data_IF_886904273584
#
_entry.id   IF_886904273584
#
_cell.length_a   1.000
_cell.length_b   1.000
_cell.length_c   1.000
_cell.angle_alpha   90.00
_cell.angle_beta   90.00
_cell.angle_gamma   90.00
#
_symmetry.space_group_name_H-M   'P 1'
#
loop_
_entity.id
_entity.type
_entity.pdbx_description
1 polymer ?
#
# COMPACT_ATOMS: atom_id res chain seq x y z
N UNK A 1 13.86 -50.19 11.04
CA UNK A 1 15.65 -50.50 11.40
C UNK A 1 16.51 -48.82 11.87
N UNK A 2 16.42 -48.80 13.87
CA UNK A 2 17.68 -47.96 13.69
C UNK A 2 17.14 -46.24 13.60
N UNK A 3 16.19 -45.27 14.33
CA UNK A 3 16.95 -44.39 15.71
C UNK A 3 18.58 -44.13 15.44
N UNK A 4 18.36 -42.80 15.59
CA UNK A 4 19.66 -41.85 16.49
C UNK A 4 19.42 -41.06 17.11
N UNK A 5 18.76 -40.30 18.26
CA UNK A 5 18.68 -39.72 19.04
C UNK A 5 20.25 -38.62 19.30
N UNK A 6 20.30 -37.90 19.35
CA UNK A 6 21.41 -37.04 19.93
C UNK A 6 20.82 -35.31 20.92
N UNK A 7 20.46 -35.37 22.02
CA UNK A 7 20.67 -34.52 22.55
C UNK A 7 22.22 -33.63 23.13
N UNK A 8 22.31 -32.60 23.18
CA UNK A 8 22.95 -32.20 23.72
C UNK A 8 22.92 -30.66 24.67
N UNK A 9 22.93 -31.20 25.83
CA UNK A 9 22.30 -30.53 27.17
C UNK A 9 23.69 -29.20 27.48
N UNK A 10 23.29 -28.70 28.28
CA UNK A 10 24.37 -28.05 29.26
C UNK A 10 25.16 -26.72 28.97
N UNK A 11 25.42 -26.06 29.73
CA UNK A 11 24.93 -25.17 31.40
C UNK A 11 25.83 -24.02 31.71
N UNK A 12 25.39 -23.45 32.14
CA UNK A 12 25.91 -22.55 33.65
C UNK A 12 26.86 -21.79 33.42
N UNK A 13 26.32 -20.87 34.51
CA UNK A 13 26.95 -19.31 35.03
C UNK A 13 28.05 -18.62 34.48
N UNK A 14 27.80 -17.35 35.22
CA UNK A 14 28.37 -17.31 36.82
C UNK A 14 28.05 -15.65 36.41
N UNK A 15 27.25 -15.10 37.95
CA UNK A 15 27.39 -14.05 38.56
C UNK A 15 29.09 -13.34 38.34
N UNK A 16 28.80 -11.79 38.85
CA UNK A 16 29.99 -11.10 39.75
C UNK A 16 29.22 -9.47 39.97
N UNK A 17 28.59 -9.56 41.01
CA UNK A 17 28.49 -8.14 41.77
C UNK A 17 29.60 -7.58 41.94
N UNK A 18 29.12 -5.73 41.66
CA UNK A 18 29.95 -5.24 42.72
C UNK A 18 29.80 -3.69 42.24
N UNK A 19 29.08 -2.85 43.33
CA UNK A 19 28.62 -1.52 43.97
C UNK A 19 29.74 -0.95 44.50
N UNK A 20 29.64 0.12 45.01
CA UNK A 20 29.35 1.75 44.20
C UNK A 20 30.04 2.94 44.76
N UNK A 21 30.37 3.95 44.20
CA UNK A 21 30.87 4.80 44.31
C UNK A 21 30.64 6.03 43.93
N UNK A 22 30.01 7.18 45.61
CA UNK A 22 29.12 8.39 45.91
C UNK A 22 30.35 9.23 45.06
N UNK A 23 30.24 10.63 44.32
CA UNK A 23 30.97 11.68 43.96
C UNK A 23 29.95 12.85 43.42
N UNK A 24 29.65 13.77 43.86
CA UNK A 24 29.75 15.06 44.45
C UNK A 24 29.45 16.03 42.92
N UNK A 25 27.92 16.82 42.82
CA UNK A 25 28.01 17.93 42.61
C UNK A 25 29.26 19.29 41.59
N UNK A 26 29.10 19.49 40.39
CA UNK A 26 28.87 20.64 40.57
C UNK A 26 27.97 21.60 39.36
N UNK A 27 27.27 22.47 40.23
CA UNK A 27 26.68 23.43 38.72
C UNK A 27 26.18 23.78 37.22
N UNK A 28 24.97 23.97 37.37
CA UNK A 28 24.34 24.63 36.34
C UNK A 28 25.08 25.41 35.06
N UNK A 29 24.47 25.55 34.02
CA UNK A 29 24.59 26.03 33.15
C UNK A 29 23.00 25.66 31.99
N UNK A 30 22.08 25.92 32.38
CA UNK A 30 20.55 26.11 31.65
C UNK A 30 20.82 26.72 30.02
N UNK A 31 21.29 25.93 29.37
CA UNK A 31 21.21 25.71 27.75
C UNK A 31 19.97 25.57 27.25
N UNK A 32 18.98 26.65 27.44
CA UNK A 32 17.51 26.47 26.23
C UNK A 32 17.89 25.87 25.00
N UNK A 33 17.64 24.38 25.01
CA UNK A 33 17.86 23.50 23.88
C UNK A 33 16.48 23.80 23.17
N UNK A 34 15.65 24.90 22.64
CA UNK A 34 14.94 24.37 22.02
C UNK A 34 15.04 22.93 20.64
N UNK A 35 14.38 21.91 21.31
CA UNK A 35 13.93 20.97 20.34
C UNK A 35 13.41 21.14 19.49
N UNK A 36 13.79 21.35 18.07
CA UNK A 36 13.00 21.59 16.88
C UNK A 36 12.67 19.71 17.06
N UNK A 37 11.16 18.96 17.30
CA UNK A 37 10.81 18.09 17.34
C UNK A 37 10.11 18.06 15.75
N UNK A 38 11.48 17.65 14.97
CA UNK A 38 11.38 16.61 13.51
C UNK A 38 10.39 15.93 14.22
N UNK A 39 8.77 16.49 13.71
CA UNK A 39 7.65 15.42 13.58
C UNK A 39 8.38 14.27 12.74
N UNK A 40 8.76 12.99 13.67
CA UNK A 40 8.83 11.76 12.90
C UNK A 40 7.42 11.12 12.03
N UNK A 41 7.18 11.32 10.99
CA UNK A 41 5.70 11.08 10.52
C UNK A 41 5.56 9.35 10.56
N UNK A 42 5.21 9.18 11.30
CA UNK A 42 5.21 7.73 11.84
C UNK A 42 4.55 7.24 10.46
N UNK A 43 4.84 6.14 10.10
CA UNK A 43 3.67 5.46 8.60
C UNK A 43 2.85 4.81 9.77
N UNK A 44 1.11 4.69 9.04
CA UNK A 44 0.37 3.94 9.52
C UNK A 44 0.58 2.97 10.05
N UNK A 45 -0.27 2.40 11.09
CA UNK A 45 -0.26 0.73 11.24
C UNK A 45 -1.23 0.30 10.02
N UNK A 46 -0.55 -1.01 9.69
CA UNK A 46 -1.05 -2.01 9.18
C UNK A 46 -2.87 -1.98 8.90
N UNK A 47 -3.01 -2.04 10.07
CA UNK A 47 -4.56 -2.04 9.99
C UNK A 47 -5.81 -0.78 10.16
N UNK A 48 -4.58 0.49 9.88
CA UNK A 48 -5.37 2.00 9.53
C UNK A 48 -4.56 2.71 7.89
N UNK A 49 -3.80 1.44 6.99
CA UNK A 49 -3.57 1.89 5.74
C UNK A 49 -4.41 2.11 4.73
N UNK A 50 -5.75 1.03 4.71
CA UNK A 50 -6.60 0.89 3.19
C UNK A 50 -7.09 2.47 4.00
N UNK A 51 -7.94 2.80 5.08
CA UNK A 51 -8.38 3.72 5.36
C UNK A 51 -7.99 5.60 5.16
N UNK A 52 -6.63 5.01 5.23
CA UNK A 52 -5.78 6.11 4.55
C UNK A 52 -5.51 6.21 2.66
N UNK A 53 -5.97 5.69 2.35
CA UNK A 53 -5.97 5.17 0.99
C UNK A 53 -7.51 5.78 0.44
N UNK A 54 -8.48 6.11 1.28
CA UNK A 54 -9.80 6.29 0.71
C UNK A 54 -10.07 8.00 0.30
N UNK A 55 -10.35 7.75 -1.18
CA UNK A 55 -10.64 9.31 -1.56
C UNK A 55 -10.52 8.82 -3.16
N UNK A 56 -10.90 10.37 -3.77
CA UNK A 56 -10.41 10.81 -5.18
C UNK A 56 -9.18 10.74 -5.46
N UNK A 57 -8.69 9.93 -6.90
CA UNK A 57 -7.16 10.17 -7.13
C UNK A 57 -7.30 10.52 -8.81
N UNK A 58 -6.22 11.07 -9.00
CA UNK A 58 -5.70 11.29 -10.48
C UNK A 58 -4.37 11.12 -10.72
N UNK A 59 -4.00 10.93 -11.88
CA UNK A 59 -2.63 10.47 -12.20
C UNK A 59 -2.44 9.75 -13.84
N UNK A 60 -0.83 9.08 -13.64
CA UNK A 60 -0.60 8.79 -14.78
C UNK A 60 -0.33 7.12 -14.17
N UNK A 61 -1.02 6.48 -15.61
CA UNK A 61 -0.33 4.86 -15.75
C UNK A 61 0.53 4.68 -16.50
N UNK A 62 1.48 3.91 -16.51
CA UNK A 62 2.22 3.74 -16.97
C UNK A 62 2.04 1.75 -17.26
N UNK A 63 2.68 1.16 -18.85
CA UNK A 63 2.33 -0.07 -19.04
C UNK A 63 3.79 -0.50 -19.64
N UNK A 64 3.83 -1.66 -19.11
CA UNK A 64 5.47 -2.43 -19.82
C UNK A 64 4.63 -3.83 -20.44
N UNK A 65 4.68 -4.12 -21.83
CA UNK A 65 4.56 -5.98 -21.81
C UNK A 65 6.21 -6.51 -21.62
N UNK A 66 6.96 -6.12 -22.20
CA UNK A 66 8.17 -7.04 -21.48
C UNK A 66 8.94 -6.00 -20.74
N UNK A 67 10.39 -6.44 -20.30
CA UNK A 67 10.88 -5.32 -19.10
C UNK A 67 11.89 -4.29 -19.98
N UNK A 68 11.37 -3.48 -19.35
CA UNK A 68 12.30 -2.08 -19.22
C UNK A 68 11.45 -1.27 -20.63
N UNK A 69 10.85 -2.06 -21.26
CA UNK A 69 10.38 -1.33 -22.72
C UNK A 69 8.80 -0.84 -22.18
N UNK A 70 9.06 0.75 -22.25
CA UNK A 70 7.45 1.47 -21.92
C UNK A 70 6.90 1.01 -23.37
N UNK A 71 4.82 0.74 -23.07
CA UNK A 71 4.38 0.41 -24.33
C UNK A 71 3.69 1.53 -24.58
N UNK A 72 2.81 2.11 -23.23
CA UNK A 72 1.71 3.13 -22.98
C UNK A 72 2.02 4.25 -21.78
N UNK A 73 1.49 5.12 -21.95
CA UNK A 73 1.78 5.90 -20.85
C UNK A 73 0.40 7.35 -20.73
N UNK A 74 -0.79 6.60 -20.05
CA UNK A 74 -2.02 7.49 -20.05
C UNK A 74 -2.67 7.74 -18.95
N UNK A 75 -3.77 9.05 -18.74
CA UNK A 75 -3.78 9.25 -17.76
C UNK A 75 -4.80 8.29 -16.99
N UNK A 76 -5.15 8.74 -15.51
CA UNK A 76 -6.19 7.56 -14.82
C UNK A 76 -6.49 8.42 -13.40
N UNK A 77 -7.54 8.10 -14.16
CA UNK A 77 -8.76 8.95 -12.20
C UNK A 77 -8.82 7.08 -11.30
N UNK A 78 -9.37 7.18 -10.16
CA UNK A 78 -9.55 6.50 -9.08
C UNK A 78 -9.99 6.88 -8.11
N UNK A 79 -10.99 5.93 -7.42
CA UNK A 79 -11.76 6.30 -6.27
C UNK A 79 -11.52 5.40 -5.24
N UNK A 80 -11.15 5.15 -4.40
CA UNK A 80 -11.21 4.34 -3.11
C UNK A 80 -12.20 4.57 -2.21
N UNK A 81 -13.07 3.58 -1.46
CA UNK A 81 -14.50 3.85 -0.63
C UNK A 81 -14.07 3.06 0.31
N UNK A 82 -14.43 3.25 1.64
CA UNK A 82 -14.79 2.56 2.21
C UNK A 82 -15.83 1.45 2.52
N UNK A 83 -16.15 0.39 2.53
CA UNK A 83 -17.40 -0.41 2.69
C UNK A 83 -17.21 -1.13 4.26
N UNK A 84 -18.70 -1.48 4.36
CA UNK A 84 -18.79 -2.49 5.36
C UNK A 84 -18.22 -1.82 6.96
N UNK A 85 -18.50 -0.48 7.10
CA UNK A 85 -18.18 -0.36 8.18
C UNK A 85 -16.52 -0.16 8.77
N UNK A 86 -15.97 0.20 7.42
CA UNK A 86 -14.27 -0.08 7.46
C UNK A 86 -14.21 -1.17 6.99
N UNK A 87 -14.28 -2.23 7.20
CA UNK A 87 -13.95 -3.90 7.51
C UNK A 87 -13.38 -4.09 5.84
N UNK A 88 -13.55 -3.69 4.78
CA UNK A 88 -13.56 -3.40 3.12
C UNK A 88 -13.53 -2.02 2.51
N UNK A 89 -12.90 -2.30 1.14
CA UNK A 89 -12.35 -1.20 0.54
C UNK A 89 -12.95 -1.71 -0.65
N UNK A 90 -13.34 -0.55 -1.59
CA UNK A 90 -13.35 -0.61 -3.02
C UNK A 90 -12.01 0.19 -3.93
N UNK A 91 -11.55 -0.09 -4.35
CA UNK A 91 -10.94 0.99 -5.85
C UNK A 91 -11.76 0.16 -6.90
N UNK A 92 -12.19 1.59 -7.76
CA UNK A 92 -12.68 1.52 -8.99
C UNK A 92 -11.70 3.01 -9.68
N UNK A 93 -11.27 2.32 -10.71
CA UNK A 93 -10.78 2.73 -11.97
C UNK A 93 -10.32 3.22 -13.30
N UNK A 94 -10.48 4.22 -13.81
CA UNK A 94 -10.58 4.53 -15.29
C UNK A 94 -9.40 5.35 -15.89
N UNK A 95 -9.21 4.60 -16.96
CA UNK A 95 -7.65 5.25 -17.78
C UNK A 95 -7.79 4.60 -19.17
N UNK A 96 -6.68 4.80 -19.98
CA UNK A 96 -6.65 4.17 -21.29
C UNK A 96 -5.56 3.02 -21.53
N UNK A 97 -5.65 2.23 -22.72
CA UNK A 97 -3.93 1.71 -22.95
C UNK A 97 -4.47 1.58 -24.62
N UNK A 98 -3.47 2.25 -24.96
CA UNK A 98 -2.91 3.06 -26.38
C UNK A 98 -4.36 3.38 -27.03
N UNK A 99 -4.95 4.35 -26.16
CA UNK A 99 -6.15 4.97 -26.51
C UNK A 99 -7.37 4.32 -26.79
N UNK A 100 -7.04 3.05 -25.78
CA UNK A 100 -8.70 2.52 -25.53
C UNK A 100 -8.86 2.36 -24.48
N UNK A 101 -10.43 2.47 -23.95
CA UNK A 101 -10.72 2.83 -22.70
C UNK A 101 -10.33 1.35 -21.58
N UNK A 102 -10.23 1.88 -20.48
CA UNK A 102 -9.61 0.74 -19.61
C UNK A 102 -10.51 1.06 -18.13
N UNK A 103 -11.25 -0.03 -17.77
CA UNK A 103 -11.76 0.40 -16.05
C UNK A 103 -11.52 -1.41 -15.69
N UNK A 104 -11.20 -0.61 -14.34
CA UNK A 104 -11.32 -1.87 -13.31
C UNK A 104 -11.63 -1.66 -11.79
N UNK A 105 -11.51 -2.81 -11.28
CA UNK A 105 -12.36 -2.71 -9.97
C UNK A 105 -10.96 -3.68 -9.15
N UNK A 106 -10.93 -2.82 -7.97
CA UNK A 106 -10.40 -4.03 -6.93
C UNK A 106 -11.31 -3.75 -5.34
N UNK A 107 -11.51 -5.04 -4.76
CA UNK A 107 -11.67 -5.22 -3.53
C UNK A 107 -10.79 -5.24 -2.24
N UNK A 108 -10.28 -4.53 -1.79
CA UNK A 108 -9.28 -4.68 -0.45
C UNK A 108 -9.67 -5.17 0.67
N UNK A 109 -8.92 -5.49 1.59
CA UNK A 109 -9.12 -6.46 2.84
C UNK A 109 -8.00 -6.15 3.65
N UNK A 110 -8.03 -6.37 4.80
CA UNK A 110 -7.10 -7.18 5.85
C UNK A 110 -7.27 -7.90 6.66
N UNK A 111 -7.08 -8.80 6.92
CA UNK A 111 -7.36 -9.76 7.59
C UNK A 111 -6.89 -10.08 9.21
N UNK A 112 -8.06 -9.93 10.23
CA UNK A 112 -8.25 -9.10 11.21
C UNK A 112 -7.06 -10.64 11.77
N UNK A 113 -7.52 -11.84 11.67
CA UNK A 113 -6.51 -12.71 12.07
C UNK A 113 -5.21 -13.17 11.72
N UNK A 114 -5.38 -13.31 10.60
CA UNK A 114 -3.45 -13.58 9.46
C UNK A 114 -2.92 -12.12 9.53
N UNK A 115 -3.60 -11.22 9.26
CA UNK A 115 -3.09 -10.00 9.17
C UNK A 115 -2.26 -9.39 7.62
N UNK A 116 -2.40 -10.54 6.94
CA UNK A 116 -2.63 -10.45 5.56
C UNK A 116 -3.63 -9.68 5.03
N UNK A 117 -3.18 -8.57 3.71
CA UNK A 117 -4.00 -7.79 2.97
C UNK A 117 -4.45 -9.00 1.92
N UNK A 118 -5.26 -8.66 1.19
CA UNK A 118 -6.08 -9.82 0.23
C UNK A 118 -6.60 -8.10 -0.69
N UNK A 119 -6.63 -8.84 -1.84
CA UNK A 119 -7.08 -8.06 -3.41
C UNK A 119 -7.87 -9.14 -4.12
N UNK A 120 -9.01 -8.46 -4.13
CA UNK A 120 -9.69 -9.15 -5.41
C UNK A 120 -10.22 -8.21 -6.34
N UNK A 121 -9.53 -8.75 -7.54
CA UNK A 121 -9.15 -7.73 -8.78
C UNK A 121 -9.86 -7.89 -10.19
N UNK A 122 -10.46 -7.60 -11.00
CA UNK A 122 -10.86 -7.64 -12.21
C UNK A 122 -10.93 -6.46 -13.09
N UNK A 123 -10.54 -6.77 -14.11
CA UNK A 123 -10.68 -5.14 -15.17
C UNK A 123 -11.18 -5.88 -16.53
N UNK A 124 -11.50 -5.03 -17.52
CA UNK A 124 -11.66 -4.97 -19.22
C UNK A 124 -10.96 -5.62 -19.95
N UNK A 125 -9.35 -5.34 -19.27
CA UNK A 125 -8.49 -5.19 -20.38
C UNK A 125 -7.84 -6.72 -19.64
N UNK A 126 -7.36 -6.78 -18.52
CA UNK A 126 -6.90 -8.46 -18.66
C UNK A 126 -7.76 -9.40 -18.41
N UNK A 127 -7.02 -10.59 -18.00
CA UNK A 127 -7.49 -11.77 -17.97
C UNK A 127 -8.63 -12.45 -18.29
N UNK A 128 -8.93 -11.66 -19.61
CA UNK A 128 -10.32 -12.46 -20.23
C UNK A 128 -11.62 -12.98 -19.49
N UNK A 129 -11.95 -11.92 -18.51
CA UNK A 129 -12.85 -12.40 -17.39
C UNK A 129 -12.52 -12.96 -16.24
N UNK A 130 -11.62 -13.65 -15.73
CA UNK A 130 -11.14 -14.21 -14.72
C UNK A 130 -10.95 -12.70 -13.18
N UNK A 131 -11.23 -13.40 -12.44
CA UNK A 131 -10.47 -12.61 -11.02
C UNK A 131 -9.19 -13.45 -10.67
N UNK A 132 -8.78 -12.51 -10.14
CA UNK A 132 -7.79 -12.86 -9.63
C UNK A 132 -7.63 -12.54 -8.00
N UNK A 133 -7.44 -13.28 -7.42
CA UNK A 133 -7.09 -13.26 -5.93
C UNK A 133 -5.86 -13.03 -5.60
N UNK A 134 -5.11 -12.08 -4.83
CA UNK A 134 -3.98 -11.90 -4.25
C UNK A 134 -3.89 -11.66 -2.61
N UNK A 135 -3.06 -12.22 -2.02
CA UNK A 135 -2.71 -12.09 -0.37
C UNK A 135 -0.88 -11.76 -0.36
N UNK A 136 -0.98 -11.02 1.26
CA UNK A 136 0.59 -10.82 1.08
C UNK A 136 0.56 -9.91 2.78
N UNK A 137 1.53 -9.54 3.06
CA UNK A 137 2.12 -8.85 3.68
C UNK A 137 2.28 -7.22 3.82
N UNK A 138 2.38 -6.71 5.03
CA UNK A 138 2.76 -5.30 5.15
C UNK A 138 4.09 -5.25 4.64
N UNK A 139 4.63 -3.71 4.05
CA UNK A 139 6.01 -3.61 3.27
C UNK A 139 6.05 -1.80 4.14
N UNK A 140 7.36 -1.71 4.35
CA UNK A 140 7.44 -0.40 5.01
C UNK A 140 6.74 0.90 4.88
N UNK A 141 5.95 0.74 3.79
CA UNK A 141 5.20 2.42 3.46
C UNK A 141 3.67 1.67 2.65
N UNK A 142 3.39 0.75 2.99
CA UNK A 142 2.03 -0.06 2.21
C UNK A 142 1.66 -1.50 2.56
N UNK A 143 1.74 -2.35 1.37
CA UNK A 143 1.46 -3.65 1.32
C UNK A 143 2.18 -4.00 -0.09
N UNK A 144 1.88 -5.71 -0.38
CA UNK A 144 2.92 -6.06 -1.19
C UNK A 144 1.71 -7.98 -1.20
N UNK A 145 1.33 -7.86 -2.31
CA UNK A 145 0.32 -9.03 -2.42
C UNK A 145 0.59 -10.05 -3.71
N UNK A 146 0.91 -10.67 -3.54
CA UNK A 146 0.86 -11.86 -5.16
C UNK A 146 -0.32 -13.16 -5.20
N UNK A 147 -0.62 -13.07 -6.47
CA UNK A 147 -1.84 -14.16 -6.72
C UNK A 147 -1.42 -15.08 -7.98
N UNK A 148 -1.76 -15.64 -8.49
CA UNK A 148 -1.65 -16.67 -9.82
C UNK A 148 -2.91 -17.06 -10.55
N UNK A 149 -2.58 -16.91 -11.73
CA UNK A 149 -3.43 -16.38 -12.87
C UNK A 149 -2.81 -17.82 -13.92
N UNK A 150 -3.78 -18.15 -14.42
CA UNK A 150 -4.00 -18.70 -15.96
C UNK A 150 -3.71 -18.02 -17.08
N UNK A 151 -2.78 -18.48 -18.20
CA UNK A 151 -2.44 -17.23 -19.19
C UNK A 151 -2.68 -18.19 -20.35
N UNK A 152 -2.54 -19.70 -20.29
CA UNK A 152 -3.52 -20.33 -21.37
C UNK A 152 -3.63 -21.81 -20.72
N UNK A 153 -4.53 -22.68 -21.48
CA UNK A 153 -4.83 -24.56 -20.87
C UNK A 153 -3.82 -25.15 -20.76
N UNK A 154 -3.45 -25.54 -19.56
CA UNK A 154 -2.66 -26.96 -19.66
C UNK A 154 -1.20 -26.11 -19.47
N UNK A 155 -0.80 -24.57 -19.29
CA UNK A 155 0.59 -24.44 -18.94
C UNK A 155 0.79 -24.06 -17.85
N UNK A 156 1.95 -23.76 -17.04
CA UNK A 156 2.47 -23.39 -16.08
C UNK A 156 1.76 -22.04 -15.38
N UNK A 157 1.35 -21.89 -14.50
CA UNK A 157 0.44 -20.53 -14.13
C UNK A 157 1.20 -19.14 -14.07
N UNK A 158 1.36 -18.27 -14.44
CA UNK A 158 1.78 -16.53 -14.08
C UNK A 158 1.44 -16.47 -12.63
N UNK A 159 2.50 -15.55 -12.16
CA UNK A 159 2.18 -14.87 -10.87
C UNK A 159 2.07 -13.35 -11.50
N UNK A 160 1.37 -13.04 -10.04
CA UNK A 160 0.63 -11.05 -10.03
C UNK A 160 1.17 -10.69 -8.63
N UNK A 161 1.95 -9.64 -8.75
CA UNK A 161 2.41 -9.04 -7.78
C UNK A 161 1.78 -7.57 -7.36
N UNK A 162 1.32 -7.07 -6.42
CA UNK A 162 1.37 -5.64 -6.85
C UNK A 162 1.70 -5.45 -5.22
N UNK A 163 2.14 -4.18 -5.18
CA UNK A 163 2.27 -3.02 -4.39
C UNK A 163 1.46 -2.22 -4.23
N UNK A 164 1.14 -1.53 -2.95
CA UNK A 164 0.71 -0.29 -2.56
C UNK A 164 1.16 0.01 -1.89
N UNK A 165 1.84 1.61 -2.22
CA UNK A 165 2.50 2.84 -1.15
C UNK A 165 1.84 4.15 -1.26
N UNK A 166 1.71 4.32 0.28
CA UNK A 166 1.33 5.94 0.60
C UNK A 166 2.70 6.57 0.46
N UNK A 167 3.44 7.24 -0.59
CA UNK A 167 4.31 8.20 0.42
C UNK A 167 4.27 9.39 1.02
N UNK A 168 2.77 9.93 1.36
CA UNK A 168 2.48 10.97 2.14
C UNK A 168 0.94 10.87 1.96
N UNK A 169 -0.18 11.67 2.83
CA UNK A 169 -1.31 11.84 2.26
C UNK A 169 -1.85 11.84 1.09
N UNK A 170 -0.89 12.69 -0.22
CA UNK A 170 -1.34 12.32 -0.86
C UNK A 170 -1.20 12.26 -2.28
N UNK A 171 -0.11 11.63 -1.64
CA UNK A 171 0.49 10.29 -3.39
C UNK A 171 0.57 8.87 -2.82
N UNK A 172 0.33 7.82 -3.68
CA UNK A 172 -0.51 6.81 -3.75
C UNK A 172 0.38 6.21 -4.89
N UNK A 173 1.58 5.43 -4.85
CA UNK A 173 1.61 4.53 -6.05
C UNK A 173 1.44 2.99 -5.76
N UNK A 174 0.95 2.44 -6.66
CA UNK A 174 0.17 1.17 -7.26
C UNK A 174 0.85 0.87 -8.47
N UNK A 175 2.16 -0.40 -7.85
CA UNK A 175 2.94 -0.97 -8.77
C UNK A 175 2.90 -2.36 -8.73
N UNK A 176 2.47 -3.24 -9.92
CA UNK A 176 2.48 -4.45 -10.83
C UNK A 176 3.71 -5.06 -11.63
N UNK A 177 3.80 -6.39 -11.04
CA UNK A 177 4.69 -7.07 -11.11
C UNK A 177 4.11 -8.18 -12.33
N UNK A 178 4.72 -8.80 -13.02
CA UNK A 178 4.25 -9.71 -14.19
C UNK A 178 5.44 -11.13 -13.59
N UNK A 179 4.62 -12.11 -12.75
CA UNK A 179 5.81 -13.28 -12.71
C UNK A 179 5.98 -14.52 -13.50
N UNK A 180 7.19 -14.76 -14.54
CA UNK A 180 6.77 -15.82 -15.28
C UNK A 180 7.10 -16.97 -14.43
N UNK A 181 6.57 -18.12 -15.11
CA UNK A 181 6.50 -19.27 -13.98
C UNK A 181 7.96 -19.69 -13.45
N UNK A 182 8.93 -19.30 -14.14
CA UNK A 182 10.51 -19.60 -13.63
C UNK A 182 11.21 -18.44 -12.64
N UNK A 183 9.98 -17.96 -12.19
CA UNK A 183 10.03 -16.94 -11.20
C UNK A 183 10.74 -15.47 -11.73
N UNK A 184 10.55 -15.33 -12.83
CA UNK A 184 11.57 -14.01 -13.27
C UNK A 184 10.34 -12.76 -12.82
N UNK A 185 10.37 -11.61 -12.52
CA UNK A 185 9.57 -10.62 -12.53
C UNK A 185 10.14 -9.28 -13.33
N UNK A 186 9.18 -8.84 -13.47
CA UNK A 186 9.29 -7.58 -14.63
C UNK A 186 7.52 -6.96 -14.28
N UNK A 187 8.00 -5.36 -14.33
CA UNK A 187 7.09 -4.67 -14.02
C UNK A 187 6.02 -4.49 -15.34
N UNK A 188 5.31 -4.64 -14.61
CA UNK A 188 3.94 -4.32 -15.95
C UNK A 188 2.96 -3.55 -15.58
N UNK A 189 2.49 -2.78 -14.74
CA UNK A 189 2.05 -1.76 -14.55
C UNK A 189 2.10 -1.11 -13.29
N UNK A 190 2.47 0.74 -13.44
CA UNK A 190 2.58 1.55 -12.20
C UNK A 190 2.22 2.61 -12.58
N UNK A 191 0.83 2.69 -11.82
CA UNK A 191 0.01 3.74 -11.16
C UNK A 191 0.43 4.81 -10.45
N UNK A 192 0.74 6.17 -10.39
CA UNK A 192 1.33 7.44 -9.76
C UNK A 192 -0.13 8.37 -9.22
N UNK A 193 -0.28 8.26 -8.60
CA UNK A 193 -1.56 9.06 -7.83
C UNK A 193 -1.63 9.87 -7.27
N UNK A 194 -2.25 11.50 -7.65
CA UNK A 194 -1.99 12.63 -6.56
C UNK A 194 -3.88 12.64 -6.17
N UNK A 195 -3.97 12.66 -4.71
CA UNK A 195 -5.13 12.80 -4.01
C UNK A 195 -5.64 13.79 -4.93
N UNK A 196 -6.82 14.11 -5.47
CA UNK A 196 -7.94 15.14 -5.69
C UNK A 196 -8.57 15.70 -4.54
N UNK A 197 -8.06 16.94 -4.18
CA UNK A 197 -8.77 17.90 -3.66
C UNK A 197 -9.90 18.36 -3.62
N UNK A 198 -10.87 18.27 -2.75
CA UNK A 198 -12.28 18.98 -3.17
C UNK A 198 -12.47 20.18 -2.07
N UNK A 199 -12.80 21.39 -3.01
CA UNK A 199 -12.53 22.54 -2.58
C UNK A 199 -13.70 23.00 -1.75
N UNK A 200 -14.25 23.33 -0.90
CA UNK A 200 -15.30 23.85 -0.25
C UNK A 200 -15.92 24.80 -1.69
N UNK A 201 -17.53 24.63 -2.26
CA UNK A 201 -17.82 25.36 -2.79
C UNK A 201 -18.59 26.41 -2.47
N UNK A 202 -17.53 27.51 -1.86
CA UNK A 202 -18.57 29.07 -1.59
C UNK A 202 -19.95 28.98 -1.67
N UNK A 203 -20.64 28.60 -0.98
CA UNK A 203 -22.22 28.74 -1.40
C UNK A 203 -22.59 30.35 -1.69
N UNK A 204 -22.99 30.69 -2.75
CA UNK A 204 -23.67 31.89 -3.18
C UNK A 204 -23.91 32.86 -2.13
N UNK A 205 -23.57 33.66 -0.99
CA UNK A 205 -24.31 34.47 -0.43
C UNK A 205 -25.66 34.57 -1.15
N UNK A 206 -26.80 34.29 -0.16
CA UNK A 206 -27.86 34.80 -0.28
C UNK A 206 -28.04 35.96 -0.02
N UNK A 207 -28.37 36.95 -1.14
CA UNK A 207 -28.38 38.27 -1.44
C UNK A 207 -30.00 38.66 -0.46
N UNK A 208 -30.20 39.25 0.47
CA UNK A 208 -31.08 39.20 1.03
C UNK A 208 -31.97 40.46 0.22
N UNK A 209 -33.52 39.79 -0.04
CA UNK A 209 -34.05 40.88 -1.00
C UNK A 209 -34.10 42.23 -0.24
N UNK A 210 -33.53 43.45 -0.36
CA UNK A 210 -33.72 44.67 0.36
C UNK A 210 -35.49 45.10 -0.28
N UNK A 211 -36.05 45.08 1.31
CA UNK A 211 -37.78 45.33 1.16
C UNK A 211 -37.11 47.32 0.93
N UNK A 212 -37.89 47.74 0.44
CA UNK A 212 -38.13 48.73 -0.32
C UNK A 212 -39.59 49.71 0.10
N UNK A 213 -39.68 50.62 0.90
CA UNK A 213 -41.06 50.66 1.27
C UNK A 213 -42.52 51.57 -0.03
#
# INVERSE_FOLDING_TARGET
MRLITKMFLAACCSLVVATPALGQNTDAESVDKQSTQEETKTMPKPEQFLGKCVGKWQGTVKTWFEPGKLVDESKVSGEIVSLLNGNFFRHTYEGSMKGKPRHGEETLAMNGITKKFQICWFDDFHMSGAILISEGDSIERGFSVSGKYDWAPGKPQGGWRTDYELKDSDHLTITAYNIMPNGEEAKAVETVYERVKEYPINSPSQSSPSNQP
#
